data_IF_020742343925
#
_entry.id   IF_020742343925
#
_cell.length_a   1.000
_cell.length_b   1.000
_cell.length_c   1.000
_cell.angle_alpha   90.00
_cell.angle_beta   90.00
_cell.angle_gamma   90.00
#
_symmetry.space_group_name_H-M   'P 1'
#
loop_
_entity.id
_entity.type
_entity.pdbx_description
1 polymer ?
#
# COMPACT_ATOMS: atom_id res chain seq x y z
N UNK A 1 25.44 -65.43 40.79
CA UNK A 1 24.54 -65.87 42.15
C UNK A 1 23.16 -65.13 42.43
N UNK A 2 22.66 -65.99 41.95
CA UNK A 2 20.57 -65.56 42.54
C UNK A 2 20.49 -64.19 41.86
N UNK A 3 19.46 -63.77 41.16
CA UNK A 3 18.43 -64.63 39.92
C UNK A 3 16.92 -64.58 41.38
N UNK A 4 15.64 -63.92 40.74
CA UNK A 4 14.71 -64.25 40.51
C UNK A 4 13.69 -63.00 40.98
N UNK A 5 12.90 -62.85 40.04
CA UNK A 5 11.95 -63.34 39.06
C UNK A 5 10.58 -63.79 39.81
N UNK A 6 9.47 -62.65 39.50
CA UNK A 6 8.16 -63.25 39.03
C UNK A 6 7.77 -61.97 38.41
N UNK A 7 7.15 -61.72 37.32
CA UNK A 7 5.71 -62.23 36.48
C UNK A 7 4.50 -62.22 36.97
N UNK A 8 4.15 -61.46 36.10
CA UNK A 8 2.53 -62.00 35.22
C UNK A 8 2.51 -61.18 34.20
N UNK A 9 1.65 -61.97 33.43
CA UNK A 9 1.28 -61.71 31.45
C UNK A 9 -0.18 -61.57 31.17
N UNK A 10 -0.37 -60.60 30.42
CA UNK A 10 -1.31 -60.79 28.83
C UNK A 10 -1.70 -59.38 28.08
N UNK A 11 -1.37 -59.13 27.25
CA UNK A 11 -1.38 -59.33 25.59
C UNK A 11 -2.89 -59.08 25.35
N UNK A 12 -3.03 -58.29 24.69
CA UNK A 12 -4.05 -58.10 23.78
C UNK A 12 -2.96 -56.93 22.79
N UNK A 13 -2.81 -56.97 21.32
CA UNK A 13 -1.74 -56.14 20.59
C UNK A 13 -3.37 -55.97 19.30
N UNK A 14 -3.11 -54.39 18.83
CA UNK A 14 -3.81 -53.72 17.63
C UNK A 14 -2.93 -52.83 17.30
N UNK A 15 -2.01 -53.79 15.64
CA UNK A 15 -1.13 -52.29 15.32
C UNK A 15 -2.00 -51.50 14.31
N UNK A 16 -2.27 -50.36 14.14
CA UNK A 16 -1.51 -49.29 12.83
C UNK A 16 -1.31 -47.87 13.43
N UNK A 17 -0.16 -47.44 12.63
CA UNK A 17 0.28 -46.57 12.29
C UNK A 17 -0.73 -45.35 11.65
N UNK A 18 -0.46 -44.11 11.92
CA UNK A 18 -0.72 -43.06 11.21
C UNK A 18 0.06 -41.85 11.09
N UNK A 19 0.15 -41.78 9.87
CA UNK A 19 1.55 -40.42 9.47
C UNK A 19 1.53 -39.09 9.98
N UNK A 20 2.08 -38.22 10.16
CA UNK A 20 2.46 -37.34 9.98
C UNK A 20 2.05 -36.17 8.92
N UNK A 21 0.85 -35.28 8.55
CA UNK A 21 0.61 -34.10 7.58
C UNK A 21 -0.74 -33.71 7.98
N UNK A 22 -0.70 -32.77 9.00
CA UNK A 22 -2.17 -32.12 8.38
C UNK A 22 -2.58 -30.92 9.69
N UNK A 23 -1.49 -29.64 9.32
CA UNK A 23 -1.85 -28.28 10.35
C UNK A 23 -1.95 -26.98 9.01
N UNK A 24 -2.71 -27.43 7.92
CA UNK A 24 -3.52 -26.60 7.13
C UNK A 24 -4.38 -26.75 6.92
N UNK A 25 -5.24 -25.96 6.22
CA UNK A 25 -7.10 -26.11 6.07
C UNK A 25 -7.71 -26.02 7.42
N UNK A 26 -7.91 -24.77 8.17
CA UNK A 26 -9.44 -24.06 8.28
C UNK A 26 -9.06 -23.07 7.39
N UNK A 27 -9.57 -22.60 6.61
CA UNK A 27 -10.56 -21.67 6.42
C UNK A 27 -10.99 -21.82 4.82
N UNK A 28 -11.91 -22.45 4.73
CA UNK A 28 -13.34 -22.54 3.45
C UNK A 28 -14.24 -23.40 4.09
N UNK A 29 -15.01 -22.65 4.84
CA UNK A 29 -16.69 -23.13 5.28
C UNK A 29 -17.59 -22.39 5.11
N UNK A 30 -17.75 -21.51 3.70
CA UNK A 30 -19.25 -21.19 3.99
C UNK A 30 -19.69 -20.93 2.31
N UNK A 31 -19.79 -22.06 1.72
CA UNK A 31 -20.45 -22.16 0.52
C UNK A 31 -21.14 -23.50 0.37
N UNK A 32 -22.59 -23.60 1.20
CA UNK A 32 -23.13 -25.02 0.44
C UNK A 32 -23.96 -24.79 -0.61
N UNK A 33 -23.46 -26.16 -1.76
CA UNK A 33 -24.06 -26.00 -3.00
C UNK A 33 -25.58 -26.88 -2.84
N UNK A 34 -26.45 -26.12 -3.25
CA UNK A 34 -27.83 -26.73 -3.53
C UNK A 34 -28.36 -26.52 -4.81
N UNK A 35 -27.88 -27.65 -5.99
CA UNK A 35 -28.88 -27.90 -6.96
C UNK A 35 -29.65 -28.03 -6.95
N UNK A 36 -30.91 -27.15 -7.58
CA UNK A 36 -32.15 -26.97 -8.57
C UNK A 36 -31.75 -26.98 -9.89
N UNK A 37 -32.32 -28.07 -10.26
CA UNK A 37 -32.38 -27.91 -11.88
C UNK A 37 -34.02 -27.72 -11.92
N UNK A 38 -34.59 -26.58 -12.30
CA UNK A 38 -35.58 -26.29 -14.00
C UNK A 38 -36.25 -25.77 -14.54
N UNK A 39 -36.59 -25.74 -15.76
CA UNK A 39 -37.37 -24.79 -16.68
C UNK A 39 -37.17 -23.18 -16.87
N UNK A 40 -37.06 -23.01 -18.59
CA UNK A 40 -36.91 -21.87 -19.21
C UNK A 40 -37.99 -20.87 -18.69
N UNK A 41 -38.25 -19.83 -18.36
CA UNK A 41 -39.28 -19.32 -18.88
C UNK A 41 -38.70 -17.33 -19.43
N UNK A 42 -37.94 -17.25 -20.54
CA UNK A 42 -38.42 -15.60 -21.35
C UNK A 42 -39.12 -14.96 -20.79
N UNK A 43 -38.94 -14.11 -19.54
CA UNK A 43 -39.26 -12.97 -19.08
C UNK A 43 -38.04 -11.91 -19.17
N UNK A 44 -38.19 -11.34 -20.67
CA UNK A 44 -37.53 -9.76 -20.67
C UNK A 44 -37.66 -8.83 -19.92
N UNK A 45 -37.54 -9.26 -18.31
CA UNK A 45 -37.53 -7.93 -17.35
C UNK A 45 -36.33 -7.08 -17.66
N UNK A 46 -36.34 -5.98 -18.43
CA UNK A 46 -35.27 -4.52 -18.54
C UNK A 46 -35.26 -4.30 -17.56
N UNK A 47 -33.83 -4.51 -17.40
CA UNK A 47 -32.72 -4.07 -16.44
C UNK A 47 -33.35 -2.15 -16.06
N UNK A 48 -33.51 -1.60 -15.07
CA UNK A 48 -33.19 0.03 -15.24
C UNK A 48 -31.38 -0.25 -15.51
N UNK A 49 -30.74 0.58 -16.15
CA UNK A 49 -30.02 0.83 -16.35
C UNK A 49 -29.42 1.40 -14.98
N UNK A 50 -27.88 0.47 -14.48
CA UNK A 50 -27.37 0.71 -13.37
C UNK A 50 -26.53 1.94 -13.82
N UNK A 51 -27.29 3.19 -13.35
CA UNK A 51 -26.62 4.48 -13.91
C UNK A 51 -25.75 4.30 -12.39
N UNK A 52 -24.22 4.18 -12.66
CA UNK A 52 -23.08 4.33 -11.75
C UNK A 52 -22.99 6.05 -11.86
N UNK A 53 -22.82 5.92 -10.64
CA UNK A 53 -22.52 7.60 -10.08
C UNK A 53 -21.56 8.06 -9.90
N UNK A 54 -20.65 8.80 -10.42
CA UNK A 54 -19.49 10.28 -10.16
C UNK A 54 -19.23 10.04 -8.69
N UNK A 55 -18.11 9.99 -8.02
CA UNK A 55 -17.96 10.56 -6.82
C UNK A 55 -17.54 11.73 -6.36
N UNK A 56 -18.05 12.17 -6.48
CA UNK A 56 -17.49 14.07 -5.52
C UNK A 56 -16.53 14.47 -4.96
N UNK A 57 -15.83 15.53 -5.73
CA UNK A 57 -14.51 15.81 -5.27
C UNK A 57 -14.94 16.17 -3.51
N UNK A 58 -14.45 15.98 -2.03
CA UNK A 58 -14.73 16.44 -0.98
C UNK A 58 -13.82 17.39 -0.91
N UNK A 59 -12.54 17.27 -1.38
CA UNK A 59 -11.20 18.50 -0.79
C UNK A 59 -10.35 18.43 -2.34
N UNK A 60 -10.12 19.87 -2.89
CA UNK A 60 -8.60 19.84 -3.10
C UNK A 60 -8.04 20.33 -2.64
N UNK A 61 -6.37 19.99 -2.23
CA UNK A 61 -5.33 20.99 -1.65
C UNK A 61 -3.92 20.53 -2.30
N UNK A 62 -2.77 21.55 -2.42
CA UNK A 62 -1.56 21.35 -2.88
C UNK A 62 -0.69 20.90 -1.33
N UNK A 63 0.32 19.51 -1.70
CA UNK A 63 0.80 19.17 -0.95
C UNK A 63 1.48 20.27 -0.41
N UNK A 64 1.99 20.01 1.12
CA UNK A 64 3.17 20.67 1.75
C UNK A 64 4.79 20.50 1.72
N UNK A 65 5.58 21.47 1.53
CA UNK A 65 6.99 20.93 1.04
C UNK A 65 7.26 21.46 2.65
N UNK A 66 8.03 20.26 2.96
CA UNK A 66 8.80 20.16 4.39
C UNK A 66 9.84 18.99 4.59
N UNK A 67 11.06 19.42 5.09
CA UNK A 67 12.21 18.97 5.53
C UNK A 67 11.45 17.24 6.42
N UNK A 68 12.17 16.53 5.91
CA UNK A 68 12.47 15.03 6.80
C UNK A 68 13.90 14.02 6.76
N UNK A 69 13.43 13.19 7.18
CA UNK A 69 15.17 12.86 7.38
C UNK A 69 15.96 13.39 7.85
N UNK A 70 17.00 13.34 7.23
CA UNK A 70 18.27 13.59 7.18
C UNK A 70 18.46 14.68 5.91
N UNK A 71 17.93 15.81 5.67
CA UNK A 71 18.68 16.45 4.73
C UNK A 71 17.73 16.17 3.64
N UNK A 72 16.74 15.50 3.65
CA UNK A 72 15.63 14.77 2.44
C UNK A 72 14.35 16.24 2.58
N UNK A 73 13.69 16.39 1.23
CA UNK A 73 13.12 17.21 1.12
C UNK A 73 11.79 16.62 0.59
N UNK A 74 10.10 16.54 1.39
CA UNK A 74 8.80 15.78 1.00
C UNK A 74 7.62 16.77 1.08
N UNK A 75 6.62 16.62 -0.44
CA UNK A 75 5.44 17.27 0.17
C UNK A 75 4.77 16.46 0.32
N UNK A 76 4.22 16.76 1.50
CA UNK A 76 3.09 15.74 2.55
C UNK A 76 1.79 16.19 2.26
N UNK A 77 0.89 15.42 1.69
CA UNK A 77 -0.69 15.92 1.77
C UNK A 77 -1.53 14.91 2.79
N UNK A 78 -1.39 13.90 3.04
CA UNK A 78 -2.13 12.92 3.96
C UNK A 78 -1.37 12.88 5.15
N UNK A 79 -1.90 13.28 6.12
CA UNK A 79 -0.84 13.51 7.82
C UNK A 79 -0.53 14.94 7.66
N UNK A 80 -1.15 15.93 6.80
CA UNK A 80 -1.38 17.71 7.50
C UNK A 80 -2.23 17.90 8.29
N UNK A 81 -2.26 19.06 8.32
CA UNK A 81 -3.70 19.66 8.84
C UNK A 81 -4.84 19.36 8.08
N UNK A 82 -4.86 19.61 7.20
CA UNK A 82 -5.76 19.68 6.09
C UNK A 82 -6.58 18.03 5.96
N UNK A 83 -5.48 17.33 6.18
CA UNK A 83 -6.26 15.48 6.17
C UNK A 83 -5.33 14.88 6.79
N UNK A 84 -5.46 14.70 8.32
CA UNK A 84 -4.35 13.89 9.32
C UNK A 84 -4.43 13.00 9.37
N UNK A 85 -5.33 12.30 8.84
CA UNK A 85 -4.90 10.68 7.91
C UNK A 85 -6.04 10.63 7.37
N UNK A 86 -6.91 9.76 6.95
CA UNK A 86 -7.00 9.52 5.85
C UNK A 86 -7.85 7.55 5.46
N UNK A 87 -8.02 7.16 6.80
CA UNK A 87 -8.24 5.83 6.70
C UNK A 87 -8.26 4.96 5.31
N UNK A 88 -8.32 3.87 5.20
CA UNK A 88 -6.80 3.24 5.73
C UNK A 88 -5.31 4.09 5.84
N UNK A 89 -5.27 5.25 4.98
CA UNK A 89 -4.03 6.52 4.47
C UNK A 89 -3.70 6.93 5.66
N UNK A 90 -2.46 6.63 6.40
CA UNK A 90 -1.72 7.80 7.52
C UNK A 90 -0.98 9.03 7.15
N UNK A 91 -0.26 8.58 6.09
CA UNK A 91 0.41 9.71 5.18
C UNK A 91 0.76 9.38 3.44
N UNK A 92 1.18 10.73 2.91
CA UNK A 92 1.61 10.50 1.96
C UNK A 92 2.70 11.51 1.37
N UNK A 93 3.92 11.03 0.94
CA UNK A 93 4.54 11.81 0.61
C UNK A 93 5.57 11.78 -0.52
N UNK A 94 5.41 12.42 -1.32
CA UNK A 94 6.11 12.66 -2.68
C UNK A 94 7.20 13.44 -2.30
N UNK A 95 8.87 12.21 -2.13
CA UNK A 95 9.70 12.50 -1.82
C UNK A 95 10.73 13.27 -3.04
N UNK A 96 12.04 14.03 -2.88
CA UNK A 96 13.01 14.59 -3.60
C UNK A 96 14.70 14.12 -2.66
N UNK A 97 14.79 13.43 -3.11
CA UNK A 97 15.96 13.04 -2.32
C UNK A 97 17.60 13.12 -3.20
N UNK A 98 18.07 14.41 -3.10
CA UNK A 98 19.60 15.01 -3.35
C UNK A 98 20.70 13.99 -2.59
N UNK A 99 21.79 14.38 -3.67
CA UNK A 99 23.13 13.80 -2.54
C UNK A 99 23.24 14.21 -1.04
N UNK A 100 23.59 13.25 -0.50
CA UNK A 100 24.09 13.50 1.19
C UNK A 100 22.56 14.04 2.07
N UNK A 101 21.54 13.41 1.10
CA UNK A 101 20.17 13.35 1.74
C UNK A 101 19.41 12.01 2.03
N UNK A 102 18.96 11.76 2.88
CA UNK A 102 17.58 10.15 3.07
C UNK A 102 17.16 10.35 4.71
N UNK A 103 16.79 8.90 4.31
CA UNK A 103 16.38 8.07 5.67
C UNK A 103 16.72 7.45 6.35
N UNK A 104 18.18 7.98 6.96
CA UNK A 104 18.95 6.79 7.70
C UNK A 104 17.83 6.09 8.70
N UNK A 105 18.53 4.97 9.67
CA UNK A 105 17.92 4.25 10.72
C UNK A 105 16.80 4.69 11.57
N UNK A 106 15.37 4.51 11.40
CA UNK A 106 14.67 4.57 11.80
C UNK A 106 13.45 3.38 12.11
N UNK A 107 12.75 3.03 13.02
CA UNK A 107 11.99 2.38 12.94
C UNK A 107 10.56 2.45 12.56
N UNK A 108 9.52 1.47 12.74
CA UNK A 108 8.20 1.39 12.54
C UNK A 108 7.78 0.28 13.19
N UNK A 109 6.13 0.40 13.52
CA UNK A 109 5.44 -0.85 13.85
C UNK A 109 3.82 -0.75 13.58
N UNK A 110 3.07 -1.24 13.03
CA UNK A 110 1.55 -1.10 13.10
C UNK A 110 1.16 -0.70 11.36
N UNK A 111 2.18 -0.38 11.19
CA UNK A 111 0.99 0.21 9.32
C UNK A 111 2.37 -0.54 8.10
N UNK A 112 1.86 -0.71 6.91
CA UNK A 112 2.53 -0.69 6.03
C UNK A 112 3.14 0.79 5.34
N UNK A 113 4.49 -0.07 4.84
CA UNK A 113 5.10 1.65 3.89
C UNK A 113 4.83 0.60 2.54
N UNK A 114 4.60 1.77 1.50
CA UNK A 114 4.46 1.45 0.09
C UNK A 114 5.41 2.85 -0.89
N UNK A 115 6.77 2.00 -0.74
CA UNK A 115 7.53 3.32 -1.56
C UNK A 115 7.12 2.99 -3.43
N UNK A 116 7.18 4.24 -3.82
CA UNK A 116 6.71 3.91 -5.09
C UNK A 116 7.93 4.84 -5.79
N UNK A 117 8.73 4.41 -6.77
CA UNK A 117 9.65 5.36 -7.38
C UNK A 117 9.76 5.98 -8.72
N UNK A 118 9.57 7.04 -8.82
CA UNK A 118 9.26 7.42 -10.40
C UNK A 118 10.38 7.72 -11.14
N UNK A 119 11.61 8.18 -10.27
CA UNK A 119 12.84 8.25 -11.01
C UNK A 119 14.71 8.41 -10.04
N UNK A 120 15.53 7.90 -10.66
CA UNK A 120 16.13 7.35 -9.97
C UNK A 120 16.47 5.97 -9.54
N UNK A 121 17.04 5.72 -7.92
CA UNK A 121 16.97 4.41 -7.47
C UNK A 121 16.94 5.49 -5.56
N UNK A 122 16.55 3.85 -4.90
CA UNK A 122 16.48 4.31 -3.78
C UNK A 122 17.15 2.79 -3.08
N UNK A 123 18.26 2.82 -2.23
CA UNK A 123 18.87 1.68 -1.81
C UNK A 123 17.87 1.85 -0.57
N UNK A 124 17.70 0.09 0.06
CA UNK A 124 17.08 0.19 1.34
C UNK A 124 17.95 -1.10 2.42
N UNK A 125 17.98 -0.88 3.53
CA UNK A 125 18.43 -1.98 4.41
C UNK A 125 18.20 -2.25 5.67
N UNK A 126 17.82 -3.30 6.07
CA UNK A 126 16.92 -3.51 7.27
C UNK A 126 18.10 -4.39 8.34
N UNK A 127 17.10 -4.71 9.78
CA UNK A 127 17.76 -4.99 10.71
C UNK A 127 17.66 -6.48 10.41
N UNK A 128 16.70 -7.01 9.77
CA UNK A 128 16.30 -8.54 9.32
C UNK A 128 17.77 -9.20 8.13
N UNK A 129 18.15 -8.38 7.50
CA UNK A 129 19.41 -8.45 6.64
C UNK A 129 18.70 -8.69 5.16
N UNK A 130 17.20 -8.00 4.97
CA UNK A 130 16.77 -7.70 3.54
C UNK A 130 17.48 -6.19 2.91
N UNK A 131 17.86 -6.08 1.77
CA UNK A 131 18.60 -5.40 1.46
C UNK A 131 17.92 -4.89 -0.01
N UNK A 132 18.47 -3.55 -1.03
CA UNK A 132 18.63 -4.14 -2.52
C UNK A 132 18.10 -2.38 -2.72
N UNK A 133 17.65 -2.15 -4.27
CA UNK A 133 17.44 -0.89 -4.63
C UNK A 133 16.49 -1.37 -5.49
N UNK A 134 15.51 -0.13 -5.23
CA UNK A 134 13.79 -0.05 -5.61
C UNK A 134 14.01 1.09 -6.98
N UNK A 135 14.33 0.56 -8.25
CA UNK A 135 14.33 1.35 -9.41
C UNK A 135 13.21 2.29 -10.38
N UNK A 136 13.44 2.55 -11.38
CA UNK A 136 12.50 3.80 -11.59
C UNK A 136 11.07 2.54 -11.84
N UNK A 137 9.96 3.16 -11.50
CA UNK A 137 8.99 2.44 -11.99
C UNK A 137 8.48 1.30 -10.35
N UNK A 138 9.48 0.78 -9.98
CA UNK A 138 9.48 -0.61 -9.22
C UNK A 138 8.51 0.34 -7.79
N UNK A 139 8.03 -0.60 -7.16
CA UNK A 139 7.80 -0.76 -5.78
C UNK A 139 8.41 -1.61 -4.58
N UNK A 140 7.89 -1.33 -3.89
CA UNK A 140 7.94 -2.01 -2.45
C UNK A 140 7.21 -1.79 -1.38
N UNK A 141 6.38 -3.00 -1.14
CA UNK A 141 5.60 -3.13 0.01
C UNK A 141 6.39 -3.42 1.65
N UNK A 142 6.36 -2.92 2.61
CA UNK A 142 6.89 -3.14 3.62
C UNK A 142 5.35 -3.20 4.53
N UNK A 143 5.70 -4.63 5.19
CA UNK A 143 4.60 -4.44 5.94
C UNK A 143 5.28 -4.45 7.50
N UNK A 144 5.80 -3.33 8.22
CA UNK A 144 6.30 -3.28 9.34
C UNK A 144 5.75 -4.36 10.68
N UNK A 145 4.70 -4.55 10.86
CA UNK A 145 4.14 -5.76 11.72
C UNK A 145 4.48 -4.73 13.17
N UNK A 146 5.10 -6.10 13.93
CA UNK A 146 5.36 -5.72 15.26
C UNK A 146 6.94 -5.03 15.87
N UNK A 147 7.47 -4.69 14.56
CA UNK A 147 8.68 -3.87 14.58
C UNK A 147 9.39 -4.21 13.32
N UNK A 148 9.89 -3.18 12.33
CA UNK A 148 11.39 -2.92 12.17
C UNK A 148 12.21 -1.92 12.06
N UNK A 149 13.25 -1.97 11.87
CA UNK A 149 14.17 -0.47 12.08
C UNK A 149 14.84 -0.86 10.82
N UNK A 150 14.88 -0.47 10.13
CA UNK A 150 15.78 0.26 8.12
C UNK A 150 15.97 1.11 7.90
N UNK A 151 16.39 1.46 6.94
CA UNK A 151 17.13 3.00 6.35
C UNK A 151 16.56 2.97 4.37
N UNK A 152 16.16 3.93 4.05
CA UNK A 152 15.62 4.46 2.82
C UNK A 152 16.93 5.51 2.27
N UNK A 153 17.61 5.13 1.53
CA UNK A 153 18.81 6.08 1.39
C UNK A 153 18.84 6.79 -0.44
N UNK A 154 19.37 7.11 -0.83
CA UNK A 154 19.24 7.83 -2.08
C UNK A 154 20.24 6.20 -2.82
N UNK A 155 20.13 6.16 -4.25
CA UNK A 155 20.71 5.55 -4.54
C UNK A 155 22.01 6.62 -5.40
N UNK A 156 23.19 6.56 -5.77
CA UNK A 156 23.57 7.61 -6.35
C UNK A 156 22.99 7.53 -7.94
N UNK A 157 22.63 8.47 -8.55
CA UNK A 157 22.67 8.08 -10.23
C UNK A 157 23.97 8.99 -10.50
N UNK A 158 24.07 8.56 -11.83
CA UNK A 158 25.48 8.76 -12.82
C UNK A 158 25.54 10.12 -12.73
N UNK A 159 24.70 11.08 -12.93
CA UNK A 159 24.38 12.48 -13.14
C UNK A 159 24.09 13.65 -12.11
N UNK A 160 24.09 12.74 -10.84
CA UNK A 160 23.86 13.57 -9.73
C UNK A 160 22.74 14.23 -9.87
N UNK A 161 21.53 13.80 -10.41
CA UNK A 161 20.34 13.99 -10.31
C UNK A 161 19.75 13.61 -9.18
N UNK A 162 18.17 14.20 -8.78
CA UNK A 162 17.65 13.54 -7.19
C UNK A 162 17.28 12.48 -7.91
N UNK A 163 16.74 11.81 -6.26
CA UNK A 163 15.63 10.48 -6.43
C UNK A 163 14.98 11.06 -6.34
N UNK A 164 13.44 10.90 -6.79
CA UNK A 164 11.74 11.34 -6.91
C UNK A 164 11.04 9.93 -6.91
N UNK A 165 10.08 10.03 -5.97
CA UNK A 165 8.92 8.67 -5.55
C UNK A 165 8.03 9.24 -4.83
N UNK A 166 7.36 8.20 -3.89
CA UNK A 166 6.14 8.52 -3.04
C UNK A 166 6.21 7.36 -2.54
N UNK A 167 6.02 7.96 -0.68
CA UNK A 167 5.92 6.84 0.45
C UNK A 167 4.70 7.14 0.91
N UNK A 168 3.61 6.27 0.32
CA UNK A 168 2.40 6.00 0.99
C UNK A 168 2.28 5.08 2.54
N UNK A 169 1.76 5.29 3.62
CA UNK A 169 1.63 5.04 4.96
C UNK A 169 -0.02 4.13 4.84
N UNK A 170 -0.36 2.87 5.38
CA UNK A 170 -1.34 2.38 4.85
C UNK A 170 -1.23 1.39 6.33
N UNK A 171 -2.49 1.70 7.13
CA UNK A 171 -2.96 1.39 8.63
C UNK A 171 -2.96 -0.34 8.27
N UNK A 172 -2.49 -0.99 9.38
CA UNK A 172 -2.48 -2.45 9.21
C UNK A 172 -4.21 -2.40 10.17
N UNK A 173 -5.09 -3.29 9.63
CA UNK A 173 -6.13 -3.87 10.84
C UNK A 173 -5.45 -4.61 12.01
N UNK A 174 -5.72 -4.29 13.07
CA UNK A 174 -5.70 -4.08 14.80
C UNK A 174 -4.98 -5.81 14.62
N UNK A 175 -5.51 -6.54 14.14
CA UNK A 175 -5.25 -7.80 14.40
C UNK A 175 -3.60 -8.13 13.84
N UNK A 176 -3.31 -7.55 12.57
CA UNK A 176 -1.96 -7.53 12.48
C UNK A 176 -1.14 -6.65 12.60
N UNK A 177 -1.55 -5.63 13.14
CA UNK A 177 -0.27 -4.97 14.01
C UNK A 177 1.02 -5.76 14.83
N UNK A 178 0.12 -6.53 15.12
CA UNK A 178 1.96 -7.30 15.64
C UNK A 178 2.01 -8.82 14.70
N UNK A 179 1.42 -8.55 13.62
CA UNK A 179 2.58 -9.34 12.28
C UNK A 179 3.88 -9.69 12.74
N UNK A 180 4.54 -10.76 11.99
CA UNK A 180 6.22 -10.72 11.50
C UNK A 180 6.22 -9.41 10.71
N UNK A 181 7.26 -8.83 10.53
CA UNK A 181 7.49 -7.98 9.31
C UNK A 181 7.90 -9.17 7.42
N UNK A 182 7.56 -7.68 7.17
CA UNK A 182 7.50 -8.68 5.57
C UNK A 182 8.31 -7.70 4.82
N UNK A 183 8.27 -7.89 3.32
CA UNK A 183 8.67 -7.44 2.13
C UNK A 183 8.00 -7.79 0.68
N UNK A 184 7.17 -7.36 0.29
CA UNK A 184 7.01 -7.69 -1.22
C UNK A 184 7.61 -6.19 -1.89
N UNK A 185 8.42 -6.72 -3.47
CA UNK A 185 9.02 -5.83 -3.74
C UNK A 185 8.16 -6.46 -5.16
N UNK A 186 8.03 -5.18 -6.23
CA UNK A 186 6.89 -5.58 -7.57
C UNK A 186 8.04 -4.57 -8.44
N UNK A 187 8.31 -5.22 -9.64
CA UNK A 187 9.20 -4.97 -10.97
C UNK A 187 8.20 -4.02 -11.82
N UNK A 188 8.87 -3.19 -11.94
CA UNK A 188 8.09 -2.16 -13.05
C UNK A 188 7.57 -2.51 -14.62
N UNK A 189 8.92 -4.05 -14.75
CA UNK A 189 8.38 -4.81 -15.95
C UNK A 189 6.88 -5.55 -15.35
N UNK A 190 6.48 -5.81 -14.17
CA UNK A 190 5.57 -7.19 -13.79
C UNK A 190 4.30 -6.14 -13.68
N UNK A 191 4.42 -5.01 -13.82
CA UNK A 191 3.30 -4.42 -13.89
C UNK A 191 2.00 -4.12 -15.29
N UNK A 192 0.77 -4.53 -14.84
CA UNK A 192 0.52 -4.81 -16.05
C UNK A 192 -0.12 -3.24 -16.34
N UNK A 193 -0.36 -3.41 -17.73
CA UNK A 193 -0.94 -1.94 -18.40
C UNK A 193 -2.33 -2.04 -18.93
N UNK A 194 -3.30 -1.12 -17.96
CA UNK A 194 -4.34 -1.04 -18.99
C UNK A 194 -4.66 0.17 -19.91
N UNK A 195 -4.99 -0.13 -21.19
CA UNK A 195 -5.21 1.61 -22.06
C UNK A 195 -6.93 1.42 -21.91
N UNK A 196 -7.54 2.85 -22.36
CA UNK A 196 -8.68 3.03 -22.07
C UNK A 196 -8.85 4.41 -23.50
N UNK A 197 -9.91 5.00 -24.03
CA UNK A 197 -10.33 6.00 -24.74
C UNK A 197 -9.44 6.05 -25.90
N UNK A 198 -9.53 4.87 -26.68
CA UNK A 198 -8.75 4.50 -27.79
C UNK A 198 -6.91 5.22 -27.67
N UNK A 199 -6.29 4.63 -26.44
CA UNK A 199 -5.15 4.77 -26.27
C UNK A 199 -4.36 6.28 -25.52
N UNK A 200 -5.17 7.15 -25.65
CA UNK A 200 -5.33 8.41 -25.07
C UNK A 200 -5.10 8.27 -23.55
N UNK A 201 -5.79 7.15 -22.66
CA UNK A 201 -5.29 6.76 -21.38
C UNK A 201 -4.27 5.42 -21.48
N UNK A 202 -3.36 5.55 -20.49
CA UNK A 202 -2.82 4.78 -19.65
C UNK A 202 -2.82 4.71 -18.60
N UNK A 203 -2.80 3.36 -18.02
CA UNK A 203 -3.19 3.05 -16.03
C UNK A 203 -2.14 1.90 -16.48
N UNK A 204 -1.35 2.18 -15.46
CA UNK A 204 -0.16 1.02 -14.47
C UNK A 204 -1.08 -0.01 -13.33
N UNK A 205 -1.26 -0.34 -13.45
CA UNK A 205 -2.59 -1.19 -12.08
C UNK A 205 -1.54 -2.10 -11.29
N UNK A 206 -1.43 -1.19 -10.60
CA UNK A 206 0.10 -1.56 -9.35
C UNK A 206 -0.78 -2.08 -8.42
N UNK A 207 -1.90 -2.03 -8.17
CA UNK A 207 -2.59 -2.92 -7.52
C UNK A 207 -4.21 -2.47 -7.42
N UNK A 208 -4.95 -3.80 -7.76
CA UNK A 208 -6.62 -3.73 -8.06
C UNK A 208 -6.86 -3.84 -9.64
N UNK A 209 -7.25 -3.19 -10.27
CA UNK A 209 -7.88 -3.34 -11.71
C UNK A 209 -8.21 -2.35 -12.14
N UNK A 210 -8.40 -2.43 -13.58
CA UNK A 210 -8.06 -0.67 -14.58
C UNK A 210 -9.06 -1.65 -15.88
N UNK A 211 -10.17 -1.29 -16.22
CA UNK A 211 -10.62 -1.00 -17.66
C UNK A 211 -10.27 -2.90 -18.02
N UNK A 212 -10.38 -3.80 -17.38
CA UNK A 212 -10.86 -5.45 -17.18
C UNK A 212 -9.14 -6.14 -17.35
N UNK A 213 -8.08 -4.90 -16.73
CA UNK A 213 -6.79 -5.60 -16.62
C UNK A 213 -6.79 -5.68 -14.79
N UNK A 214 -6.27 -6.92 -14.67
CA UNK A 214 -6.16 -7.15 -13.18
C UNK A 214 -4.51 -6.60 -12.29
N UNK A 215 -4.42 -6.24 -11.40
CA UNK A 215 -2.99 -5.82 -10.80
C UNK A 215 -2.62 -7.92 -10.69
N UNK A 216 -0.98 -7.60 -10.31
CA UNK A 216 -0.56 -8.95 -9.29
C UNK A 216 -1.72 -8.93 -8.16
N UNK A 217 -1.27 -9.86 -7.66
CA UNK A 217 -2.07 -10.06 -6.11
C UNK A 217 -1.26 -10.71 -5.07
N UNK A 218 -2.27 -9.91 -4.03
CA UNK A 218 -1.36 -10.48 -2.60
C UNK A 218 0.01 -9.57 -2.48
N UNK A 219 -0.05 -7.98 -2.70
CA UNK A 219 1.02 -6.80 -2.29
C UNK A 219 1.07 -6.93 -0.90
N UNK A 220 -0.45 -6.06 -0.59
CA UNK A 220 -0.57 -5.61 1.00
C UNK A 220 -1.41 -6.56 2.17
N UNK A 221 -1.39 -6.44 3.22
CA UNK A 221 -2.12 -6.55 4.11
C UNK A 221 -3.82 -6.21 4.17
N UNK A 222 -3.90 -4.83 4.08
CA UNK A 222 -4.94 -3.88 4.14
C UNK A 222 -5.21 -3.93 2.70
N UNK A 223 -6.54 -4.11 1.86
CA UNK A 223 -7.04 -3.91 0.93
C UNK A 223 -6.52 -2.54 0.38
N UNK A 224 -5.61 -1.94 -0.47
CA UNK A 224 -5.58 -1.23 -1.53
C UNK A 224 -5.19 -0.78 -3.13
N UNK A 225 -5.87 -0.21 -3.79
CA UNK A 225 -5.67 -0.16 -5.51
C UNK A 225 -5.13 1.31 -5.61
N UNK A 226 -3.73 1.08 -5.84
CA UNK A 226 -2.82 1.79 -6.65
C UNK A 226 -2.83 1.84 -8.06
N UNK A 227 -2.96 2.71 -8.71
CA UNK A 227 -3.01 3.05 -10.29
C UNK A 227 -1.86 4.17 -10.82
N UNK A 228 -1.30 3.92 -11.36
CA UNK A 228 -0.54 5.36 -12.20
C UNK A 228 -1.51 5.89 -13.52
N UNK A 229 -1.90 6.76 -13.35
CA UNK A 229 -2.75 7.40 -14.85
C UNK A 229 -2.04 8.22 -15.59
N UNK A 230 -2.04 8.32 -16.82
CA UNK A 230 -1.24 9.33 -17.88
C UNK A 230 -2.65 9.47 -18.39
N UNK A 231 -3.11 10.55 -18.72
CA UNK A 231 -4.04 11.15 -19.53
C UNK A 231 -3.38 12.07 -20.59
N UNK A 232 -3.46 11.84 -22.29
CA UNK A 232 -3.27 12.77 -23.00
C UNK A 232 -3.98 13.45 -23.10
N UNK A 233 -3.99 14.95 -24.19
CA UNK A 233 -4.34 15.69 -24.33
C UNK A 233 -5.78 14.96 -25.07
N UNK A 234 -6.76 15.58 -25.05
CA UNK A 234 -8.11 15.14 -25.42
C UNK A 234 -8.81 13.74 -24.31
N UNK A 235 -8.07 13.35 -23.85
CA UNK A 235 -8.17 11.92 -23.26
C UNK A 235 -9.18 12.29 -21.91
N UNK A 236 -9.60 11.15 -21.80
CA UNK A 236 -10.96 11.09 -20.59
C UNK A 236 -10.81 9.51 -19.92
N UNK A 237 -11.04 9.61 -18.48
CA UNK A 237 -10.93 8.27 -17.81
C UNK A 237 -11.92 7.89 -17.18
N UNK A 238 -12.13 7.02 -16.56
CA UNK A 238 -13.63 6.72 -16.15
C UNK A 238 -12.69 5.22 -15.31
N UNK A 239 -12.81 5.30 -14.15
CA UNK A 239 -12.28 4.63 -13.12
C UNK A 239 -13.09 4.05 -12.09
N UNK A 240 -13.79 2.92 -12.05
CA UNK A 240 -14.62 2.17 -11.38
C UNK A 240 -13.74 1.75 -10.18
N UNK A 241 -14.65 2.10 -9.41
CA UNK A 241 -13.49 2.27 -7.55
C UNK A 241 -14.29 1.15 -6.81
N UNK A 242 -13.50 0.46 -5.48
CA UNK A 242 -14.68 -0.29 -4.52
C UNK A 242 -15.73 0.33 -3.96
N UNK A 243 -16.84 -0.20 -3.93
CA UNK A 243 -18.02 0.35 -3.14
C UNK A 243 -17.53 0.63 -1.94
N UNK A 244 -17.72 1.67 -1.32
CA UNK A 244 -17.50 2.14 0.16
C UNK A 244 -15.84 2.32 0.54
N UNK A 245 -15.11 2.04 -0.89
CA UNK A 245 -13.58 2.61 -0.33
C UNK A 245 -13.52 4.17 -0.31
N UNK A 246 -12.17 4.41 0.68
CA UNK A 246 -12.17 5.96 0.53
C UNK A 246 -11.09 5.66 -0.74
N UNK A 247 -10.62 6.91 -1.19
CA UNK A 247 -10.28 7.65 -2.46
C UNK A 247 -9.74 9.06 -2.88
N UNK A 248 -8.62 8.78 -2.92
CA UNK A 248 -8.02 10.02 -3.72
C UNK A 248 -6.79 9.94 -5.19
N UNK A 249 -7.11 11.37 -5.23
CA UNK A 249 -6.10 11.36 -6.57
C UNK A 249 -4.92 12.81 -6.31
N UNK A 250 -3.80 12.10 -6.41
CA UNK A 250 -2.50 13.14 -5.87
C UNK A 250 -2.11 13.39 -7.28
N UNK A 251 -1.62 14.61 -8.14
CA UNK A 251 -1.12 14.97 -9.24
C UNK A 251 0.23 14.77 -9.47
N UNK A 252 0.78 14.27 -10.19
CA UNK A 252 2.30 14.36 -10.44
C UNK A 252 2.92 15.28 -11.65
N UNK A 253 2.27 15.67 -12.91
CA UNK A 253 2.57 16.07 -13.34
C UNK A 253 1.47 16.63 -14.36
N UNK A 254 1.59 18.10 -15.14
CA UNK A 254 0.28 18.89 -15.37
C UNK A 254 -0.72 19.23 -14.94
N UNK A 255 -1.76 19.52 -15.48
CA UNK A 255 -3.22 19.99 -15.68
C UNK A 255 -4.26 18.67 -15.69
N UNK A 256 -5.33 17.84 -14.68
CA UNK A 256 -5.87 17.58 -14.94
C UNK A 256 -7.69 17.86 -14.23
N UNK A 257 -9.02 17.75 -15.37
CA UNK A 257 -10.00 18.08 -14.58
C UNK A 257 -10.05 16.91 -14.61
N UNK A 258 -10.87 17.24 -12.89
CA UNK A 258 -11.55 16.02 -12.24
C UNK A 258 -12.86 16.04 -12.01
N UNK A 259 -13.75 15.16 -11.98
CA UNK A 259 -15.17 15.00 -11.77
C UNK A 259 -16.01 15.31 -13.22
N UNK A 260 -17.16 14.72 -12.64
CA UNK A 260 -18.00 14.90 -13.54
C UNK A 260 -19.59 15.46 -14.42
N UNK A 261 -19.93 15.97 -15.15
CA UNK A 261 -20.94 16.59 -15.60
C UNK A 261 -20.41 18.87 -15.34
N UNK A 262 -21.50 18.94 -14.70
CA UNK A 262 -21.01 20.83 -14.31
C UNK A 262 -20.20 20.62 -13.07
N UNK A 263 -19.82 19.34 -12.21
CA UNK A 263 -19.52 19.56 -11.04
C UNK A 263 -17.70 19.49 -11.37
N UNK A 264 -17.03 20.34 -12.35
CA UNK A 264 -15.33 19.94 -12.56
C UNK A 264 -14.33 20.56 -11.75
N UNK A 265 -13.49 20.31 -11.58
CA UNK A 265 -12.00 20.99 -11.28
C UNK A 265 -10.53 20.51 -11.94
N UNK A 266 -10.62 22.31 -12.40
CA UNK A 266 -8.88 21.91 -12.97
C UNK A 266 -8.11 21.71 -11.67
N UNK A 267 -7.27 20.64 -11.54
CA UNK A 267 -5.95 20.55 -10.39
C UNK A 267 -4.35 20.53 -11.16
N UNK A 268 -3.92 21.01 -10.40
CA UNK A 268 -2.32 21.26 -11.03
C UNK A 268 -1.45 20.40 -10.40
N UNK A 269 -0.18 20.19 -10.79
CA UNK A 269 0.31 19.34 -10.29
C UNK A 269 0.78 19.52 -8.79
N UNK A 270 1.28 18.28 -7.73
CA UNK A 270 1.19 18.52 -6.34
C UNK A 270 0.01 18.03 -5.41
N UNK A 271 -1.44 18.31 -5.72
CA UNK A 271 -2.48 18.29 -5.35
C UNK A 271 -2.94 16.92 -4.94
N UNK A 272 -3.35 16.92 -3.49
CA UNK A 272 -4.42 15.92 -3.09
C UNK A 272 -5.42 16.11 -3.19
N UNK A 273 -6.73 15.25 -4.20
CA UNK A 273 -7.72 15.13 -4.75
C UNK A 273 -8.12 14.41 -3.67
N UNK A 274 -9.10 14.68 -3.12
CA UNK A 274 -10.12 13.73 -2.02
C UNK A 274 -11.41 13.50 -2.58
N UNK A 275 -11.64 12.17 -2.77
CA UNK A 275 -13.15 11.85 -3.00
C UNK A 275 -13.97 12.01 -1.75
N UNK A 276 -15.32 11.83 -2.55
CA UNK A 276 -16.47 11.67 -1.42
C UNK A 276 -16.33 9.20 -1.30
N UNK A 277 -17.29 9.37 -0.51
CA UNK A 277 -17.02 7.72 -0.54
C UNK A 277 -18.20 7.07 -1.51
N UNK A 278 -19.42 8.21 -1.69
CA UNK A 278 -20.35 7.74 -2.23
C UNK A 278 -20.03 7.97 -3.34
N UNK A 279 -21.05 6.70 -4.38
CA UNK A 279 -20.08 6.94 -5.87
C UNK A 279 -19.82 5.99 -6.53
N UNK A 280 -19.47 5.37 -7.78
CA UNK A 280 -19.02 3.87 -8.09
C UNK A 280 -17.28 4.56 -8.83
N UNK A 281 -17.34 5.57 -9.03
CA UNK A 281 -16.07 6.17 -10.02
C UNK A 281 -16.11 7.32 -10.30
N UNK A 282 -14.33 7.34 -10.29
CA UNK A 282 -13.60 8.63 -10.25
C UNK A 282 -13.33 8.91 -11.73
N UNK A 283 -14.02 10.38 -12.24
CA UNK A 283 -13.81 10.72 -13.48
C UNK A 283 -12.52 11.86 -13.51
N UNK A 284 -11.69 11.73 -14.74
CA UNK A 284 -10.72 12.74 -14.75
C UNK A 284 -10.53 12.77 -16.24
N UNK A 285 -10.19 13.76 -16.99
CA UNK A 285 -9.80 14.24 -18.60
C UNK A 285 -9.02 15.22 -18.64
N UNK A 286 -8.19 15.50 -19.37
CA UNK A 286 -7.63 16.44 -19.97
C UNK A 286 -8.17 17.43 -21.90
N UNK A 287 -7.94 18.46 -21.29
CA UNK A 287 -8.69 19.28 -22.61
C UNK A 287 -8.18 18.59 -23.98
N UNK A 288 -8.25 18.83 -25.39
CA UNK A 288 -7.69 18.88 -27.00
C UNK A 288 -6.68 19.55 -26.95
N UNK A 289 -6.81 20.56 -26.14
CA UNK A 289 -6.04 21.89 -26.52
C UNK A 289 -5.08 22.01 -25.58
N UNK A 290 -4.70 21.09 -24.71
CA UNK A 290 -3.94 21.17 -23.89
C UNK A 290 -2.30 20.54 -23.94
N UNK A 291 -0.91 21.10 -24.06
CA UNK A 291 -0.07 21.24 -24.27
C UNK A 291 0.64 20.01 -23.54
N UNK A 292 0.29 19.32 -22.56
CA UNK A 292 1.11 18.53 -21.72
C UNK A 292 0.06 17.81 -21.29
N UNK A 293 0.23 16.40 -21.14
CA UNK A 293 -0.48 15.33 -19.88
C UNK A 293 -0.50 15.70 -19.03
N UNK A 294 -1.74 14.91 -18.32
CA UNK A 294 -2.12 15.01 -17.13
C UNK A 294 -1.73 13.59 -16.28
N UNK A 295 -0.90 13.46 -15.86
CA UNK A 295 -0.33 12.32 -14.90
C UNK A 295 -0.27 12.51 -13.38
N UNK A 296 -1.13 11.72 -12.61
CA UNK A 296 -1.67 11.48 -11.42
C UNK A 296 -1.42 10.02 -10.54
N UNK A 297 -1.59 9.57 -9.32
CA UNK A 297 -1.48 8.41 -9.01
C UNK A 297 -3.30 8.40 -8.47
N UNK A 298 -3.91 7.39 -8.45
CA UNK A 298 -5.15 6.73 -7.94
C UNK A 298 -5.33 6.27 -6.98
N UNK A 299 -5.85 6.26 -5.71
CA UNK A 299 -5.50 5.12 -4.50
C UNK A 299 -6.66 5.35 -3.92
N UNK A 300 -7.18 4.01 -3.90
CA UNK A 300 -8.48 3.40 -3.32
C UNK A 300 -8.08 2.32 -2.01
N UNK A 301 -8.68 2.68 -0.74
CA UNK A 301 -8.29 1.72 0.03
C UNK A 301 -9.83 1.61 1.06
N UNK A 302 -9.91 0.10 1.38
CA UNK A 302 -10.95 0.12 2.64
C UNK A 302 -10.47 0.57 3.34
N UNK A 303 -11.75 1.45 4.33
CA UNK A 303 -11.06 1.89 5.92
C UNK A 303 -11.62 1.01 6.69
N UNK A 304 -10.53 1.53 7.54
CA UNK A 304 -10.46 0.36 8.82
C UNK A 304 -11.54 0.66 9.95
N UNK A 305 -12.80 0.43 10.48
CA UNK A 305 -13.58 0.74 11.74
C UNK A 305 -12.33 0.61 13.17
N UNK A 306 -11.42 1.41 13.29
CA UNK A 306 -10.32 1.09 14.43
C UNK A 306 -10.18 2.67 14.50
N UNK A 307 -9.47 2.72 16.17
CA UNK A 307 -9.44 3.89 16.45
C UNK A 307 -7.48 4.13 15.75
N UNK A 308 -7.37 5.17 15.45
CA UNK A 308 -5.49 5.33 14.95
C UNK A 308 -4.77 6.12 16.19
N UNK A 309 -4.22 6.18 16.85
CA UNK A 309 -2.93 6.40 17.73
C UNK A 309 -1.56 6.47 17.11
N UNK A 310 -1.03 7.55 16.53
CA UNK A 310 0.10 7.83 15.98
C UNK A 310 0.99 8.53 16.86
N UNK A 311 2.39 7.99 16.88
CA UNK A 311 3.31 8.52 17.47
C UNK A 311 4.54 8.72 16.88
N UNK A 312 5.01 9.60 15.81
CA UNK A 312 6.06 9.11 14.85
C UNK A 312 5.77 7.90 14.10
N UNK A 313 6.74 6.72 14.34
CA UNK A 313 6.93 5.87 13.54
C UNK A 313 6.08 4.63 14.16
N UNK A 314 5.01 5.05 15.23
CA UNK A 314 4.37 4.40 15.23
C UNK A 314 2.87 4.37 15.68
N UNK A 315 2.06 3.67 15.02
CA UNK A 315 0.89 3.30 14.93
C UNK A 315 -0.28 2.64 15.09
N UNK A 316 -0.36 2.88 16.52
CA UNK A 316 -1.53 1.54 17.24
C UNK A 316 -3.21 1.94 17.47
N UNK A 317 -3.81 1.46 17.95
CA UNK A 317 -4.46 1.63 18.75
C UNK A 317 -5.39 2.04 19.44
N UNK A 318 -4.49 2.70 20.48
CA UNK A 318 -4.28 2.87 21.66
C UNK A 318 -2.81 3.62 22.54
N UNK A 319 -3.10 4.88 22.97
CA UNK A 319 -2.17 5.47 23.89
C UNK A 319 -1.34 4.32 24.58
N UNK A 320 -1.51 3.39 25.54
CA UNK A 320 -0.92 2.19 25.64
C UNK A 320 0.31 1.70 25.00
N UNK A 321 -0.34 1.24 23.98
CA UNK A 321 0.08 0.37 23.03
C UNK A 321 1.20 0.98 22.05
N UNK A 322 1.18 2.39 21.38
CA UNK A 322 2.31 3.40 21.56
C UNK A 322 3.29 3.50 22.69
N UNK A 323 2.54 3.91 23.84
CA UNK A 323 3.87 3.92 25.11
C UNK A 323 4.70 2.59 24.81
N UNK A 324 3.58 1.26 24.76
CA UNK A 324 4.33 0.14 24.95
C UNK A 324 5.70 -0.07 23.72
N UNK A 325 5.16 0.61 22.57
CA UNK A 325 5.67 0.25 21.12
C UNK A 325 7.35 1.23 21.43
N UNK A 326 7.04 2.35 22.37
CA UNK A 326 8.02 3.81 22.62
C UNK A 326 9.12 2.35 23.50
N UNK A 327 8.93 1.75 24.77
CA UNK A 327 9.35 0.81 25.23
C UNK A 327 10.59 -0.14 24.72
N UNK A 328 9.26 -0.95 23.49
CA UNK A 328 9.98 -2.22 23.41
C UNK A 328 11.24 -1.48 22.29
N UNK A 329 11.02 -0.62 21.64
CA UNK A 329 12.32 0.03 20.42
C UNK A 329 13.33 0.23 21.69
N UNK A 330 12.98 0.98 22.88
CA UNK A 330 14.05 1.67 23.90
C UNK A 330 14.31 0.45 24.10
N UNK A 331 13.90 -0.43 24.16
CA UNK A 331 14.63 -1.81 25.40
C UNK A 331 15.02 -3.27 24.78
N UNK A 332 14.92 -2.96 23.16
CA UNK A 332 15.00 -4.11 21.76
C UNK A 332 14.32 -5.02 22.41
N UNK A 333 13.18 -5.02 22.40
CA UNK A 333 12.19 -5.93 22.48
C UNK A 333 11.23 -5.99 22.12
N UNK A 334 10.16 -7.07 22.11
CA UNK A 334 8.79 -7.38 21.71
C UNK A 334 9.06 -7.26 19.82
N UNK A 335 10.20 -7.60 19.28
CA UNK A 335 9.95 -7.14 17.82
C UNK A 335 11.24 -6.52 17.44
N UNK A 336 12.18 -5.70 18.41
CA UNK A 336 12.79 -4.68 18.60
C UNK A 336 14.55 -5.28 18.71
N UNK A 337 14.29 -6.41 18.90
CA UNK A 337 15.39 -7.21 19.51
C UNK A 337 16.90 -7.44 18.89
N UNK A 338 16.53 -7.38 17.13
CA UNK A 338 17.56 -6.96 16.36
C UNK A 338 18.15 -5.46 15.78
N UNK A 339 17.33 -4.38 16.78
CA UNK A 339 17.67 -3.03 17.10
C UNK A 339 18.88 -2.93 17.79
N UNK A 340 18.86 -4.05 18.58
CA UNK A 340 20.08 -3.86 19.39
C UNK A 340 21.59 -3.74 18.99
N UNK A 341 22.33 -2.93 19.05
CA UNK A 341 23.73 -2.83 17.79
C UNK A 341 23.39 -2.68 16.54
N UNK A 342 22.39 -2.80 15.73
CA UNK A 342 22.61 -2.80 14.19
C UNK A 342 22.42 -1.25 13.72
N UNK A 343 23.23 -1.14 12.89
CA UNK A 343 23.44 0.23 11.99
C UNK A 343 23.25 -0.37 10.45
N UNK A 344 23.02 0.18 9.99
CA UNK A 344 22.80 -0.13 8.12
C UNK A 344 23.85 0.69 7.66
N UNK A 345 24.61 0.02 6.50
CA UNK A 345 25.81 0.55 5.87
C UNK A 345 25.74 1.69 4.75
N UNK A 346 24.32 1.55 4.21
CA UNK A 346 23.79 2.44 3.53
C UNK A 346 23.08 4.12 4.47
N UNK A 347 23.17 4.09 6.14
CA UNK A 347 23.04 5.07 6.24
C UNK A 347 23.92 5.97 6.91
N UNK A 348 25.49 5.28 7.09
CA UNK A 348 26.63 5.33 7.13
C UNK A 348 26.95 6.68 5.88
N UNK A 349 26.36 6.64 4.67
CA UNK A 349 26.43 7.20 3.70
C UNK A 349 26.65 8.83 3.88
N UNK A 350 25.89 9.39 4.81
CA UNK A 350 25.25 10.35 5.27
C UNK A 350 26.60 10.98 5.72
N UNK A 351 26.98 12.28 5.16
CA UNK A 351 28.45 12.49 5.04
C UNK A 351 27.71 13.88 6.44
N UNK A 352 28.32 13.43 7.71
CA UNK A 352 28.45 14.81 8.60
C UNK A 352 29.02 16.08 8.17
#
# INVERSE_FOLDING_TARGET
>A
MKLLVSFFIAIIAIVLTCNTSTFFYQFTRYFTTTTSTTTTSTNTTTNPSNMSVPRAIRQAFLAIEQAEGAGARVRRSIGTRNLRNFSPFLMLDHFTIGKGAGFPDHPHRGQETITYLLSGGVDHEDFAGNRGTIGPGDLQFMTAGRGIMHAEMPHENPDGSPNVGMQLWVDLPKELKMCEPRYRDLRASEIPIAKADDGRVTVKVISGQSHGVDSVRDLAYTPVWLLDVTVKPGGRVKQMLPVGWNAFAYTLAGKTIFGSGGETKTIKEFHNVVFEQQGDFVEASVPENADEEGRFILVAGQPLDQKVVQYGPFVLNSEQEVYQAMVDFQTASNGFEKSRNWESEIGKRMAY
#
